data_IF_210259682802
#
_entry.id   IF_210259682802
#
_cell.length_a   1.000
_cell.length_b   1.000
_cell.length_c   1.000
_cell.angle_alpha   90.00
_cell.angle_beta   90.00
_cell.angle_gamma   90.00
#
_symmetry.space_group_name_H-M   'P 1'
#
loop_
_entity.id
_entity.type
_entity.pdbx_description
1 polymer ?
#
# COMPACT_ATOMS: atom_id res chain seq x y z
N UNK A 1 -23.72 5.10 34.08
CA UNK A 1 -23.61 6.53 33.46
C UNK A 1 -24.56 6.98 32.44
N UNK A 2 -25.34 8.58 32.84
CA UNK A 2 -26.54 8.73 31.88
C UNK A 2 -25.88 8.70 30.63
N UNK A 3 -27.02 8.30 29.55
CA UNK A 3 -26.67 8.13 28.00
C UNK A 3 -25.63 9.37 27.22
N UNK A 4 -26.30 10.65 27.69
CA UNK A 4 -25.77 12.16 27.74
C UNK A 4 -24.42 12.21 28.26
N UNK A 5 -23.91 11.67 29.07
CA UNK A 5 -23.09 11.69 29.69
C UNK A 5 -21.61 11.03 28.62
N UNK A 6 -22.32 9.70 28.47
CA UNK A 6 -21.58 8.59 27.47
C UNK A 6 -21.26 9.83 26.31
N UNK A 7 -22.07 10.15 25.40
CA UNK A 7 -22.56 10.70 24.44
C UNK A 7 -21.30 11.97 24.06
N UNK A 8 -21.33 12.83 25.43
CA UNK A 8 -20.33 14.02 25.61
C UNK A 8 -18.95 13.38 25.57
N UNK A 9 -18.65 12.27 27.03
CA UNK A 9 -17.55 12.10 26.54
C UNK A 9 -16.94 11.27 25.39
N UNK A 10 -17.28 10.46 24.67
CA UNK A 10 -17.01 10.04 23.27
C UNK A 10 -16.55 11.23 22.22
N UNK A 11 -17.71 12.27 22.02
CA UNK A 11 -17.83 13.40 20.96
C UNK A 11 -16.53 14.22 21.88
N UNK A 12 -16.34 14.36 23.29
CA UNK A 12 -14.60 14.99 23.44
C UNK A 12 -13.19 14.46 22.79
N UNK A 13 -13.76 13.06 23.28
CA UNK A 13 -12.84 11.74 22.74
C UNK A 13 -12.04 11.89 21.38
N UNK A 14 -13.29 11.76 20.49
CA UNK A 14 -12.81 11.91 19.23
C UNK A 14 -12.41 13.35 18.42
N UNK A 15 -12.66 14.14 19.02
CA UNK A 15 -12.16 15.54 19.00
C UNK A 15 -10.51 15.23 19.19
N UNK A 16 -9.92 14.59 20.39
CA UNK A 16 -9.00 15.16 20.90
C UNK A 16 -8.20 13.80 19.75
N UNK A 17 -9.29 12.76 19.71
CA UNK A 17 -8.21 11.76 18.23
C UNK A 17 -8.14 12.53 17.00
N UNK A 18 -8.86 13.36 16.66
CA UNK A 18 -8.94 13.58 15.26
C UNK A 18 -7.74 14.71 15.73
N UNK A 19 -8.07 15.59 16.38
CA UNK A 19 -6.76 16.62 16.58
C UNK A 19 -6.00 16.39 16.38
N UNK A 20 -5.03 15.34 17.26
CA UNK A 20 -3.90 14.72 17.00
C UNK A 20 -3.28 14.20 15.82
N UNK A 21 -4.14 13.21 15.12
CA UNK A 21 -4.17 12.55 13.74
C UNK A 21 -4.00 13.59 12.71
N UNK A 22 -4.84 14.63 12.40
CA UNK A 22 -5.04 15.41 11.44
C UNK A 22 -4.85 16.60 11.78
N UNK A 23 -5.20 17.28 12.45
CA UNK A 23 -4.86 18.96 12.13
C UNK A 23 -3.37 19.01 13.10
N UNK A 24 -2.55 18.33 13.98
CA UNK A 24 -1.75 18.48 14.69
C UNK A 24 -0.08 18.77 13.25
N UNK A 25 -0.56 17.99 12.57
CA UNK A 25 0.64 17.92 11.50
C UNK A 25 0.57 18.90 10.15
N UNK A 26 -0.96 18.68 9.73
CA UNK A 26 -1.15 19.60 8.62
C UNK A 26 -1.95 20.73 8.75
N UNK A 27 -2.49 21.49 10.03
CA UNK A 27 -3.12 22.64 10.46
C UNK A 27 -4.32 22.40 9.85
N UNK A 28 -4.83 21.68 8.99
CA UNK A 28 -6.41 21.22 8.42
C UNK A 28 -7.46 20.75 9.74
N UNK A 29 -8.57 21.90 9.55
CA UNK A 29 -9.03 21.80 10.53
C UNK A 29 -10.87 21.10 9.96
N UNK A 30 -10.98 20.64 8.69
CA UNK A 30 -11.75 20.24 7.98
C UNK A 30 -12.33 19.04 8.58
N UNK A 31 -11.58 17.56 9.01
CA UNK A 31 -11.51 16.80 9.98
C UNK A 31 -12.54 16.77 11.10
N UNK A 32 -11.92 18.03 11.56
CA UNK A 32 -12.82 18.55 13.34
C UNK A 32 -13.98 18.90 12.65
N UNK A 33 -14.41 19.55 12.04
CA UNK A 33 -15.51 20.63 11.71
C UNK A 33 -16.50 19.54 11.07
N UNK A 34 -15.98 18.45 10.68
CA UNK A 34 -17.10 17.47 10.18
C UNK A 34 -17.35 16.70 10.79
N UNK A 35 -16.48 16.14 12.24
CA UNK A 35 -17.04 15.66 13.63
C UNK A 35 -18.11 16.78 14.11
N UNK A 36 -17.79 17.99 14.03
CA UNK A 36 -18.81 18.78 14.97
C UNK A 36 -19.99 18.90 14.08
N UNK A 37 -20.06 19.26 12.96
CA UNK A 37 -21.28 19.65 11.88
C UNK A 37 -22.00 18.01 11.98
N UNK A 38 -21.59 17.24 12.74
CA UNK A 38 -22.21 15.65 12.50
C UNK A 38 -22.92 15.38 13.54
N UNK A 39 -22.08 15.84 14.49
CA UNK A 39 -23.09 15.58 16.05
C UNK A 39 -23.97 17.25 16.07
N UNK A 40 -24.10 18.26 15.35
CA UNK A 40 -24.73 19.12 16.06
C UNK A 40 -26.01 18.64 14.67
N UNK A 41 -25.92 18.18 13.76
CA UNK A 41 -27.26 17.75 12.85
C UNK A 41 -27.74 16.48 13.43
N UNK A 42 -27.14 15.65 14.35
CA UNK A 42 -28.23 14.68 15.04
C UNK A 42 -28.80 15.02 16.49
N UNK A 43 -28.35 16.49 16.77
CA UNK A 43 -28.72 16.63 18.15
C UNK A 43 -29.95 16.84 18.70
N UNK A 44 -31.12 16.93 17.39
CA UNK A 44 -32.97 16.99 17.95
C UNK A 44 -33.26 15.60 17.25
N UNK A 45 -32.17 14.53 17.54
CA UNK A 45 -32.93 13.41 17.07
C UNK A 45 -33.67 12.57 18.50
N UNK A 46 -35.09 12.31 18.36
CA UNK A 46 -36.13 12.11 19.51
C UNK A 46 -36.40 10.62 19.64
N UNK A 47 -35.63 9.88 18.43
CA UNK A 47 -35.86 8.32 18.24
C UNK A 47 -34.28 7.83 19.17
N UNK A 48 -35.01 6.92 20.09
CA UNK A 48 -34.01 6.43 21.30
C UNK A 48 -33.49 5.13 20.01
N UNK A 49 -33.64 4.45 19.56
CA UNK A 49 -32.93 3.39 18.52
C UNK A 49 -31.76 3.94 17.61
N UNK A 50 -32.23 5.31 17.04
CA UNK A 50 -31.00 6.12 16.08
C UNK A 50 -30.03 6.35 17.02
N UNK A 51 -30.29 7.00 18.39
CA UNK A 51 -29.39 7.93 19.80
C UNK A 51 -28.73 6.56 19.49
N UNK A 52 -28.80 5.32 20.31
CA UNK A 52 -28.13 4.28 20.26
C UNK A 52 -27.37 3.98 19.78
N UNK A 53 -27.51 3.70 18.44
CA UNK A 53 -26.47 3.29 16.71
C UNK A 53 -25.38 4.21 17.09
N UNK A 54 -26.02 5.63 16.47
CA UNK A 54 -25.03 6.70 16.15
C UNK A 54 -24.08 6.65 17.36
N UNK A 55 -24.60 6.36 18.82
CA UNK A 55 -23.54 6.30 19.73
C UNK A 55 -22.44 5.39 19.72
N UNK A 56 -22.97 3.83 19.88
CA UNK A 56 -22.44 2.68 19.14
C UNK A 56 -21.52 2.90 17.95
N UNK A 57 -21.84 3.61 16.87
CA UNK A 57 -21.02 4.00 15.92
C UNK A 57 -19.94 4.75 15.96
N UNK A 58 -20.20 6.08 17.13
CA UNK A 58 -19.03 7.17 17.30
C UNK A 58 -17.94 6.01 17.80
N UNK A 59 -18.59 5.11 19.21
CA UNK A 59 -17.60 4.48 19.74
C UNK A 59 -16.16 3.98 18.74
N UNK A 60 -17.28 2.88 18.12
CA UNK A 60 -16.06 2.29 17.34
C UNK A 60 -15.52 2.85 16.06
N UNK A 61 -15.87 4.07 15.66
CA UNK A 61 -14.34 4.69 15.24
C UNK A 61 -13.89 5.38 16.22
N UNK A 62 -14.46 6.04 16.98
CA UNK A 62 -13.38 6.58 18.07
C UNK A 62 -12.08 5.07 18.50
N UNK A 63 -12.40 4.08 18.52
CA UNK A 63 -11.90 2.68 18.86
C UNK A 63 -10.90 2.49 17.43
N UNK A 64 -11.72 2.52 16.59
CA UNK A 64 -10.68 2.22 14.82
C UNK A 64 -9.53 3.25 15.27
N UNK A 65 -9.61 5.09 15.23
CA UNK A 65 -8.93 5.36 15.26
C UNK A 65 -7.50 5.72 16.33
N UNK A 66 -8.10 5.14 17.48
CA UNK A 66 -7.19 4.76 18.39
C UNK A 66 -6.18 3.76 18.50
N UNK A 67 -6.80 2.63 17.39
CA UNK A 67 -5.93 1.40 16.98
C UNK A 67 -4.88 1.55 15.88
N UNK A 68 -5.72 2.26 14.90
CA UNK A 68 -4.59 2.68 14.17
C UNK A 68 -3.49 3.72 14.31
N UNK A 69 -3.92 4.78 15.30
CA UNK A 69 -2.69 5.14 15.71
C UNK A 69 -1.42 4.65 16.45
N UNK A 70 -2.25 3.85 17.55
CA UNK A 70 -1.55 2.82 18.05
C UNK A 70 -0.64 1.81 17.46
N UNK A 71 -1.26 1.11 16.16
CA UNK A 71 -0.75 0.60 14.97
C UNK A 71 0.14 0.94 14.48
N UNK A 72 0.50 2.56 14.21
CA UNK A 72 1.76 3.18 13.66
C UNK A 72 2.80 3.73 14.14
N UNK A 73 2.53 3.92 15.85
CA UNK A 73 3.14 3.93 16.67
C UNK A 73 4.64 2.81 16.87
N UNK A 74 3.43 1.11 16.61
CA UNK A 74 3.99 -0.35 17.35
C UNK A 74 5.10 -0.39 16.00
N UNK A 75 4.87 0.19 15.07
CA UNK A 75 4.81 -0.17 13.42
C UNK A 75 6.58 0.50 13.36
N UNK A 76 6.65 2.08 13.96
CA UNK A 76 7.91 2.86 13.91
C UNK A 76 8.72 2.39 15.15
N UNK A 77 8.23 1.94 16.21
CA UNK A 77 9.37 1.43 16.95
C UNK A 77 9.82 -0.11 17.07
N UNK A 78 9.57 -0.71 16.30
CA UNK A 78 9.84 -2.22 15.61
C UNK A 78 9.95 -2.65 14.54
N UNK A 79 9.60 -1.62 13.72
CA UNK A 79 9.99 -1.55 12.41
C UNK A 79 10.69 -0.54 11.51
N UNK A 80 12.09 -0.54 11.90
CA UNK A 80 12.77 0.20 11.59
C UNK A 80 12.67 0.89 10.31
N UNK A 81 12.64 0.03 9.48
CA UNK A 81 13.02 -0.06 8.38
C UNK A 81 11.21 0.21 6.95
N UNK A 82 10.69 0.57 7.96
CA UNK A 82 9.39 1.28 7.48
C UNK A 82 8.79 2.08 6.81
N UNK A 83 8.61 2.30 5.88
CA UNK A 83 8.22 3.27 5.18
C UNK A 83 9.68 3.73 4.12
N UNK A 84 10.54 3.39 4.29
CA UNK A 84 11.88 3.21 3.46
C UNK A 84 11.39 2.90 1.78
N UNK A 85 12.04 3.91 1.55
CA UNK A 85 11.89 3.16 -0.24
C UNK A 85 12.51 1.92 -0.68
N UNK A 86 12.54 1.11 -1.68
CA UNK A 86 12.48 0.08 -2.25
C UNK A 86 14.27 -0.17 -1.99
N UNK A 87 15.13 1.08 -2.62
CA UNK A 87 16.41 1.15 -3.01
C UNK A 87 16.72 1.29 -1.63
N UNK A 88 16.62 2.06 -0.85
CA UNK A 88 17.28 2.04 0.68
C UNK A 88 16.89 0.85 1.17
N UNK A 89 15.51 0.14 1.00
CA UNK A 89 15.74 -1.32 1.97
C UNK A 89 16.82 -2.05 1.39
N UNK A 90 17.11 -2.25 0.04
CA UNK A 90 18.38 -2.69 -0.51
C UNK A 90 19.43 -2.20 0.12
N UNK A 91 19.79 -0.91 0.57
CA UNK A 91 21.05 -0.75 0.76
C UNK A 91 20.88 -0.92 2.02
N UNK A 92 19.90 -0.92 3.12
CA UNK A 92 20.46 -1.21 4.59
C UNK A 92 20.42 -2.93 4.38
N UNK A 93 19.90 -3.64 3.89
CA UNK A 93 20.29 -4.69 3.56
C UNK A 93 21.79 -5.33 3.27
N UNK A 94 22.09 -5.03 2.28
CA UNK A 94 23.75 -4.38 1.58
C UNK A 94 23.99 -4.52 3.04
N UNK A 95 24.48 -3.37 3.40
CA UNK A 95 25.32 -2.63 4.37
C UNK A 95 25.28 -3.60 5.85
N UNK A 96 24.18 -4.43 6.07
CA UNK A 96 23.89 -4.94 7.40
C UNK A 96 24.93 -6.79 6.88
N UNK A 97 25.21 -7.01 5.55
CA UNK A 97 26.44 -8.16 5.52
C UNK A 97 27.37 -7.43 4.97
N UNK A 98 27.79 -6.44 5.35
CA UNK A 98 28.90 -5.68 4.98
C UNK A 98 29.40 -5.12 3.53
N UNK A 99 28.09 -5.13 2.36
CA UNK A 99 28.12 -5.21 0.63
C UNK A 99 28.04 -3.41 0.88
N UNK A 100 28.13 -2.96 0.04
CA UNK A 100 27.88 -1.35 -0.28
C UNK A 100 27.23 -1.60 -1.95
N UNK A 101 26.00 -1.06 -1.91
CA UNK A 101 25.77 -1.21 -3.54
C UNK A 101 26.11 -0.22 -4.26
N UNK A 102 26.32 -0.56 -5.84
CA UNK A 102 26.67 0.05 -6.84
C UNK A 102 25.84 1.67 -6.84
N UNK A 103 26.54 2.59 -6.91
CA UNK A 103 26.05 3.94 -7.19
C UNK A 103 25.57 4.27 -8.59
N UNK A 104 25.17 3.08 -9.41
CA UNK A 104 24.64 2.93 -10.93
C UNK A 104 23.38 2.30 -10.84
N UNK A 105 22.60 3.31 -11.04
CA UNK A 105 20.86 2.58 -11.16
C UNK A 105 21.33 1.12 -12.15
N UNK A 106 20.80 0.21 -11.30
CA UNK A 106 20.84 -1.56 -12.07
C UNK A 106 20.13 -1.52 -13.31
N UNK A 107 18.91 -0.41 -13.40
CA UNK A 107 18.03 -0.01 -14.34
C UNK A 107 18.93 -0.55 -16.18
N UNK A 108 20.41 0.54 -15.18
CA UNK A 108 21.42 1.03 -16.70
C UNK A 108 22.33 -1.00 -16.94
N UNK A 109 22.28 -1.35 -15.85
CA UNK A 109 23.15 -2.63 -16.35
C UNK A 109 22.14 -3.83 -16.79
N UNK A 110 21.06 -3.59 -16.47
CA UNK A 110 19.86 -4.50 -17.07
C UNK A 110 19.60 -4.32 -18.89
N UNK A 111 19.56 -2.86 -18.92
CA UNK A 111 19.92 -2.38 -20.41
C UNK A 111 20.75 -2.22 -20.93
N UNK A 112 21.59 -3.15 -20.35
CA UNK A 112 22.97 -2.93 -21.05
C UNK A 112 23.02 -4.64 -21.66
N UNK A 113 22.94 -5.65 -20.58
CA UNK A 113 22.84 -6.78 -21.06
C UNK A 113 22.20 -7.37 -22.12
N UNK A 114 20.82 -6.50 -22.25
CA UNK A 114 20.24 -7.07 -23.53
C UNK A 114 20.62 -6.68 -25.08
N UNK A 115 21.94 -6.30 -25.02
CA UNK A 115 22.31 -5.34 -26.04
C UNK A 115 23.31 -6.38 -27.22
N UNK A 116 23.78 -7.36 -26.27
CA UNK A 116 25.08 -8.59 -27.06
C UNK A 116 25.01 -9.44 -27.01
N UNK A 117 24.18 -10.43 -27.47
CA UNK A 117 24.48 -11.69 -28.27
C UNK A 117 23.13 -12.18 -29.01
N UNK A 118 22.74 -11.66 -30.28
CA UNK A 118 22.22 -12.09 -31.38
C UNK A 118 22.71 -13.80 -31.53
N UNK A 119 22.34 -14.68 -30.66
CA UNK A 119 22.81 -15.86 -31.31
C UNK A 119 21.78 -15.90 -33.11
N UNK A 120 22.62 -16.43 -33.65
CA UNK A 120 21.81 -16.45 -35.13
C UNK A 120 21.47 -17.84 -35.26
N UNK A 121 20.38 -18.38 -34.96
CA UNK A 121 19.36 -19.36 -35.17
C UNK A 121 20.05 -20.18 -36.50
N UNK A 122 20.30 -19.89 -37.27
CA UNK A 122 20.82 -20.02 -38.63
C UNK A 122 22.06 -21.63 -38.39
N UNK A 123 22.92 -21.17 -37.32
CA UNK A 123 23.89 -22.09 -37.12
C UNK A 123 23.61 -23.60 -36.57
N UNK A 124 22.77 -24.08 -35.96
CA UNK A 124 22.47 -25.01 -35.38
C UNK A 124 22.32 -26.03 -36.14
N UNK A 125 22.02 -26.15 -37.21
CA UNK A 125 21.74 -27.37 -38.45
C UNK A 125 22.21 -26.88 -39.74
N UNK A 126 23.77 -27.97 -39.61
CA UNK A 126 24.12 -28.44 -41.11
C UNK A 126 23.97 -30.20 -41.02
N UNK A 127 23.60 -30.19 -41.66
CA UNK A 127 23.07 -31.83 -42.48
C UNK A 127 24.28 -32.46 -42.17
N UNK A 128 23.88 -34.00 -41.48
CA UNK A 128 23.70 -35.24 -41.76
C UNK A 128 22.98 -35.98 -40.81
N UNK A 129 22.26 -36.44 -41.90
CA UNK A 129 21.51 -37.71 -41.40
C UNK A 129 21.29 -38.57 -43.25
N UNK A 130 21.92 -38.68 -43.72
CA UNK A 130 20.97 -39.55 -45.16
C UNK A 130 20.32 -40.86 -44.63
N UNK A 131 18.52 -40.46 -45.09
CA UNK A 131 17.78 -41.63 -44.51
C UNK A 131 16.51 -41.07 -45.41
N UNK A 132 16.66 -41.65 -46.96
CA UNK A 132 15.67 -41.63 -47.87
C UNK A 132 14.53 -41.64 -47.72
N UNK A 133 13.89 -41.44 -48.88
CA UNK A 133 12.72 -42.33 -49.64
C UNK A 133 11.03 -41.58 -49.05
N UNK A 134 10.65 -40.78 -49.53
CA UNK A 134 9.40 -40.63 -50.27
C UNK A 134 9.62 -39.44 -51.32
N UNK A 135 9.01 -39.40 -52.24
CA UNK A 135 8.93 -39.17 -53.45
C UNK A 135 8.10 -37.85 -54.01
N UNK A 136 7.93 -36.52 -54.57
CA UNK A 136 7.40 -35.70 -54.89
C UNK A 136 6.13 -36.22 -55.68
N UNK A 137 5.17 -35.45 -55.10
CA UNK A 137 3.95 -35.38 -56.12
C UNK A 137 3.64 -33.93 -56.44
N UNK A 138 4.03 -33.72 -57.36
CA UNK A 138 3.42 -32.08 -58.10
C UNK A 138 2.06 -32.10 -58.12
N UNK A 139 1.73 -31.17 -57.93
CA UNK A 139 0.29 -30.44 -58.38
C UNK A 139 0.74 -29.09 -59.19
N UNK A 140 0.53 -28.32 -59.90
CA UNK A 140 0.46 -26.92 -60.73
C UNK A 140 -0.96 -26.32 -60.43
N UNK A 141 -1.29 -25.55 -60.17
CA UNK A 141 -2.27 -24.57 -60.50
C UNK A 141 -3.74 -25.12 -61.68
N UNK A 142 -4.52 -24.71 -61.23
CA UNK A 142 -5.71 -24.02 -62.25
C UNK A 142 -6.69 -23.82 -61.22
#
# INVERSE_FOLDING_TARGET
MSNKQLILSTYRQLLKEVNKQFTYRNYNKIWREEVINTFQKNRDLSNKEEVEHLTKYAQDLLCFLRSNRRYNELLNLHNPIHGYSEEKHIELTANRVGLKLPTIPLAKVLDEETSEQGINEKDFYTETDQGGIFDDKVIANS
#
